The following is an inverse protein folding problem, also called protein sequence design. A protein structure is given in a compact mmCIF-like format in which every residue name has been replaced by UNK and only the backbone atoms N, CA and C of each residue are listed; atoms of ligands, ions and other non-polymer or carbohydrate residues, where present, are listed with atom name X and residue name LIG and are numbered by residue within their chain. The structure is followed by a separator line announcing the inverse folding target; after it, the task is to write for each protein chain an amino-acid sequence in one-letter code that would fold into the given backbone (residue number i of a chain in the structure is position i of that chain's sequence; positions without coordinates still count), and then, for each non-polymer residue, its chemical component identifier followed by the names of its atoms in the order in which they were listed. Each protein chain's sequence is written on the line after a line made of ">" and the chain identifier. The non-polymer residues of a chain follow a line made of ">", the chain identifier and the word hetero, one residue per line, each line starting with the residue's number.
data_IF_498503397521
#
_entry.id   IF_498503397521
#
_cell.length_a   1.000
_cell.length_b   1.000
_cell.length_c   1.000
_cell.angle_alpha   90.00
_cell.angle_beta   90.00
_cell.angle_gamma   90.00
#
_symmetry.space_group_name_H-M   'P 1'
#
loop_
_entity.id
_entity.type
_entity.pdbx_description
1 polymer ?
#
# COMPACT_ATOMS: atom_id res chain seq x y z
N UNK A 1 -3.42 18.92 31.29
CA UNK A 1 -2.06 18.91 30.43
C UNK A 1 -3.19 17.99 29.06
N UNK A 2 -3.33 18.41 28.00
CA UNK A 2 -4.34 18.31 26.92
C UNK A 2 -3.98 16.94 25.81
N UNK A 3 -4.61 15.86 25.99
CA UNK A 3 -4.58 14.88 25.29
C UNK A 3 -4.11 15.43 23.44
N UNK A 4 -3.04 15.39 22.98
CA UNK A 4 -2.52 15.91 21.56
C UNK A 4 -3.43 14.52 20.41
N UNK A 5 -5.14 14.76 20.75
CA UNK A 5 -6.09 13.32 19.60
C UNK A 5 -5.05 12.93 18.10
N UNK A 6 -4.44 12.31 18.16
CA UNK A 6 -3.87 11.44 16.56
C UNK A 6 -5.53 11.54 15.96
N UNK A 7 -6.26 11.85 14.97
CA UNK A 7 -7.40 11.23 14.48
C UNK A 7 -7.11 9.96 13.72
N UNK A 8 -7.97 8.81 14.41
CA UNK A 8 -7.65 7.67 13.70
C UNK A 8 -8.46 7.37 12.33
N UNK A 9 -7.17 7.67 11.04
CA UNK A 9 -7.74 7.46 10.26
C UNK A 9 -7.91 6.41 9.51
N UNK A 10 -9.10 5.49 10.19
CA UNK A 10 -8.92 3.97 9.53
C UNK A 10 -9.69 4.21 7.76
N UNK A 11 -9.06 2.93 6.97
CA UNK A 11 -9.51 2.80 5.56
C UNK A 11 -11.00 3.11 5.62
N UNK A 12 -11.18 3.36 4.72
CA UNK A 12 -13.35 3.64 4.78
C UNK A 12 -13.61 2.81 3.57
N UNK A 13 -12.63 1.92 2.85
CA UNK A 13 -12.63 0.81 1.90
C UNK A 13 -11.92 -0.22 2.31
N UNK A 14 -12.93 -1.15 2.30
CA UNK A 14 -12.88 -3.12 2.27
C UNK A 14 -12.17 -3.70 1.11
N UNK A 15 -12.00 -2.56 -0.37
CA UNK A 15 -11.29 -3.29 -1.62
C UNK A 15 -10.46 -3.55 -1.48
N UNK A 16 -9.87 -4.68 -2.12
CA UNK A 16 -8.81 -5.09 -2.11
C UNK A 16 -8.43 -6.37 -0.61
N UNK A 17 -9.42 -6.16 0.09
CA UNK A 17 -8.83 -7.03 0.97
C UNK A 17 -9.08 -8.51 0.79
N UNK A 18 -9.37 -9.02 -0.25
CA UNK A 18 -10.06 -10.87 -0.65
C UNK A 18 -8.39 -11.21 -0.56
N UNK A 19 -8.30 -12.24 0.21
CA UNK A 19 -7.03 -13.42 0.41
C UNK A 19 -6.87 -13.80 -1.29
N UNK A 20 -5.38 -14.19 -1.45
CA UNK A 20 -4.96 -14.91 -2.61
C UNK A 20 -5.46 -15.90 -3.09
N UNK A 21 -6.01 -16.76 -1.89
CA UNK A 21 -5.70 -18.45 -2.05
C UNK A 21 -7.78 -18.02 -1.77
N UNK A 22 -8.39 -17.28 -1.61
CA UNK A 22 -10.11 -17.11 -2.27
C UNK A 22 -10.29 -16.29 -3.17
N UNK A 23 -9.31 -16.23 -3.66
CA UNK A 23 -9.74 -15.07 -4.98
C UNK A 23 -9.25 -16.29 -5.99
N UNK A 24 -8.28 -17.31 -5.67
CA UNK A 24 -7.58 -18.67 -6.59
C UNK A 24 -9.00 -19.49 -6.96
N UNK A 25 -9.52 -19.87 -5.30
CA UNK A 25 -10.61 -20.75 -5.34
C UNK A 25 -12.10 -20.34 -6.09
N UNK A 26 -12.01 -18.92 -6.17
CA UNK A 26 -13.52 -18.13 -6.57
C UNK A 26 -13.29 -18.50 -8.05
N UNK A 27 -11.81 -17.98 -8.57
CA UNK A 27 -11.39 -18.21 -10.36
C UNK A 27 -11.49 -19.92 -10.96
N UNK A 28 -11.05 -20.72 -9.58
CA UNK A 28 -11.31 -22.34 -10.29
C UNK A 28 -12.68 -22.68 -10.89
N UNK A 29 -13.83 -21.89 -9.08
CA UNK A 29 -15.19 -22.27 -9.71
C UNK A 29 -15.74 -21.83 -11.06
N UNK A 30 -14.99 -20.67 -11.71
CA UNK A 30 -15.50 -20.13 -12.69
C UNK A 30 -14.98 -20.99 -13.99
N UNK A 31 -13.56 -21.41 -14.01
CA UNK A 31 -13.13 -21.87 -14.94
C UNK A 31 -13.04 -23.37 -15.16
N UNK A 32 -13.13 -24.16 -13.74
CA UNK A 32 -12.89 -25.31 -14.01
C UNK A 32 -14.27 -25.86 -13.66
N UNK A 33 -14.90 -25.52 -13.15
CA UNK A 33 -16.65 -26.14 -12.23
C UNK A 33 -17.72 -25.15 -13.16
N UNK A 34 -17.10 -24.59 -14.33
CA UNK A 34 -18.10 -23.59 -15.13
C UNK A 34 -19.48 -23.03 -14.46
N UNK A 35 -18.95 -22.83 -13.39
CA UNK A 35 -19.84 -21.44 -12.57
C UNK A 35 -20.37 -20.02 -13.16
N UNK A 36 -21.41 -20.09 -12.46
CA UNK A 36 -21.46 -18.56 -13.22
C UNK A 36 -20.99 -17.77 -12.57
N UNK A 37 -20.20 -16.13 -13.28
CA UNK A 37 -19.29 -15.51 -12.51
C UNK A 37 -20.54 -14.26 -11.52
N UNK A 38 -21.63 -14.60 -11.71
CA UNK A 38 -22.44 -13.84 -11.26
C UNK A 38 -22.82 -14.49 -9.70
N UNK A 39 -22.80 -16.21 -9.72
CA UNK A 39 -22.95 -16.72 -8.52
C UNK A 39 -21.94 -16.68 -7.86
N UNK A 40 -20.66 -17.08 -8.36
CA UNK A 40 -19.10 -16.93 -7.75
C UNK A 40 -19.22 -16.38 -7.15
N UNK A 41 -19.61 -14.95 -7.68
CA UNK A 41 -19.27 -12.96 -6.92
C UNK A 41 -20.39 -13.39 -5.59
N UNK A 42 -21.14 -13.95 -5.75
CA UNK A 42 -22.02 -13.50 -4.59
C UNK A 42 -22.02 -14.87 -3.64
N UNK A 43 -21.39 -15.97 -3.78
CA UNK A 43 -20.92 -17.06 -2.80
C UNK A 43 -19.31 -16.51 -1.88
N UNK A 44 -18.50 -16.06 -2.82
CA UNK A 44 -17.21 -15.89 -2.71
C UNK A 44 -17.54 -14.21 -2.18
N UNK A 45 -18.52 -13.25 -2.11
CA UNK A 45 -18.40 -12.38 -1.90
C UNK A 45 -17.16 -10.85 -2.36
N UNK A 46 -16.84 -11.42 -3.78
CA UNK A 46 -15.94 -10.53 -4.74
C UNK A 46 -16.84 -9.64 -5.18
N UNK A 47 -16.35 -8.65 -5.98
CA UNK A 47 -17.36 -7.52 -6.80
C UNK A 47 -17.17 -8.40 -8.09
N UNK A 48 -18.22 -8.66 -8.68
CA UNK A 48 -18.30 -8.93 -9.84
C UNK A 48 -17.20 -8.57 -11.32
N UNK A 49 -16.34 -7.22 -11.18
CA UNK A 49 -16.03 -6.74 -12.01
C UNK A 49 -14.36 -7.09 -11.54
N UNK A 50 -13.94 -7.46 -9.76
CA UNK A 50 -12.93 -7.90 -9.32
C UNK A 50 -12.61 -9.54 -10.21
N UNK A 51 -13.47 -10.19 -9.58
CA UNK A 51 -13.57 -11.73 -10.17
C UNK A 51 -13.30 -12.06 -11.78
N UNK A 52 -13.95 -11.04 -12.83
CA UNK A 52 -13.84 -10.99 -13.93
C UNK A 52 -12.42 -10.56 -14.52
N UNK A 53 -11.96 -9.28 -13.75
CA UNK A 53 -10.47 -9.28 -14.12
C UNK A 53 -9.80 -10.24 -13.47
N UNK A 54 -9.68 -10.87 -12.45
CA UNK A 54 -9.01 -12.09 -12.04
C UNK A 54 -9.03 -13.59 -12.66
N UNK A 55 -9.95 -13.58 -13.02
CA UNK A 55 -10.50 -14.54 -14.41
C UNK A 55 -9.78 -14.82 -15.69
N UNK A 56 -8.97 -13.54 -15.66
CA UNK A 56 -8.10 -12.90 -16.89
C UNK A 56 -6.51 -13.03 -16.64
N UNK A 57 -6.48 -12.65 -15.46
CA UNK A 57 -5.34 -12.34 -14.29
C UNK A 57 -4.20 -13.64 -14.60
N UNK A 58 -5.13 -14.89 -13.69
CA UNK A 58 -4.04 -16.14 -13.56
C UNK A 58 -3.83 -16.76 -14.53
N UNK A 59 -2.76 -17.38 -14.68
CA UNK A 59 -2.33 -18.63 -15.69
C UNK A 59 -3.24 -20.19 -15.17
N UNK A 60 -3.23 -21.00 -16.61
CA UNK A 60 -3.84 -21.92 -16.45
C UNK A 60 -2.99 -22.87 -15.39
N UNK A 61 -1.96 -22.48 -15.42
CA UNK A 61 -0.77 -23.54 -14.76
C UNK A 61 -1.46 -23.02 -13.54
N UNK A 62 -1.51 -21.98 -12.59
CA UNK A 62 -2.01 -21.61 -11.15
C UNK A 62 -3.09 -22.30 -10.87
N UNK A 63 -4.32 -22.20 -11.82
CA UNK A 63 -5.52 -22.69 -11.62
C UNK A 63 -5.10 -24.15 -11.41
N UNK A 64 -4.77 -24.91 -12.11
CA UNK A 64 -4.35 -26.46 -12.24
C UNK A 64 -3.69 -26.98 -10.91
N UNK A 65 -1.97 -26.52 -10.80
CA UNK A 65 -1.26 -27.03 -9.72
C UNK A 65 -1.81 -26.62 -8.24
N UNK A 66 -2.96 -26.29 -8.01
CA UNK A 66 -4.12 -26.39 -6.12
C UNK A 66 -3.20 -25.56 -5.45
N UNK A 67 -1.96 -25.07 -5.90
CA UNK A 67 -1.34 -24.59 -5.03
C UNK A 67 -1.38 -22.66 -4.80
N UNK A 68 -0.36 -22.40 -3.67
CA UNK A 68 -0.36 -20.84 -3.31
C UNK A 68 -0.27 -20.40 -4.58
N UNK A 69 -0.86 -19.42 -5.15
CA UNK A 69 -0.91 -18.32 -6.03
C UNK A 69 0.18 -17.47 -6.19
N UNK A 70 1.13 -17.69 -7.34
CA UNK A 70 2.23 -16.62 -7.71
C UNK A 70 1.48 -15.17 -8.06
N UNK A 71 0.34 -15.46 -8.71
CA UNK A 71 -0.25 -14.34 -8.82
C UNK A 71 -0.83 -12.95 -7.88
N UNK A 72 -0.32 -11.34 -8.06
CA UNK A 72 -0.61 -10.75 -6.71
C UNK A 72 -2.12 -10.08 -6.70
N UNK A 73 -2.99 -10.66 -5.66
CA UNK A 73 -4.02 -10.01 -5.59
C UNK A 73 -4.23 -8.63 -4.50
N UNK A 74 -4.62 -7.87 -4.74
CA UNK A 74 -5.10 -6.43 -4.20
C UNK A 74 -4.01 -5.17 -5.07
N UNK A 75 -3.78 -4.56 -3.57
CA UNK A 75 -2.68 -3.08 -3.94
C UNK A 75 -1.26 -3.88 -4.19
N UNK A 76 -1.02 -3.20 -5.39
CA UNK A 76 0.48 -3.40 -5.60
C UNK A 76 1.48 -2.31 -5.18
N UNK A 77 2.36 -2.00 -4.49
CA UNK A 77 2.42 -1.10 -4.32
C UNK A 77 4.13 -0.53 -5.31
N UNK A 78 3.58 -0.42 -6.30
CA UNK A 78 4.59 -0.51 -7.17
C UNK A 78 5.52 1.08 -6.91
N UNK A 79 5.04 1.75 -5.97
CA UNK A 79 6.11 3.24 -5.98
C UNK A 79 6.37 3.22 -4.41
N UNK A 80 6.30 2.09 -4.01
CA UNK A 80 6.93 2.00 -2.62
C UNK A 80 8.79 2.31 -2.59
N UNK A 81 8.76 3.17 -2.11
CA UNK A 81 10.28 3.95 -1.74
C UNK A 81 10.93 3.07 -0.27
N UNK A 82 9.99 3.32 0.77
CA UNK A 82 10.52 2.52 1.90
C UNK A 82 10.28 1.28 1.91
N UNK A 83 11.31 0.29 2.58
CA UNK A 83 11.25 -1.30 3.14
C UNK A 83 9.60 -0.57 4.66
N UNK A 84 9.46 -1.93 4.66
CA UNK A 84 8.32 -1.90 5.62
C UNK A 84 8.87 -1.78 6.85
N UNK A 85 10.35 -2.40 6.96
CA UNK A 85 11.38 -2.14 8.20
C UNK A 85 11.61 -0.44 8.42
N UNK A 86 12.12 0.55 7.06
CA UNK A 86 12.28 1.73 7.30
C UNK A 86 10.91 2.34 7.80
N UNK A 87 9.83 2.12 7.32
CA UNK A 87 8.55 2.70 7.49
C UNK A 87 8.11 2.77 8.97
N UNK A 88 8.45 1.20 9.40
CA UNK A 88 8.77 1.54 10.84
C UNK A 88 9.40 2.22 11.57
N UNK A 89 10.29 2.55 11.56
CA UNK A 89 11.50 3.36 11.86
C UNK A 89 11.62 4.97 11.73
N UNK A 90 11.29 4.78 10.52
CA UNK A 90 10.32 6.74 10.19
C UNK A 90 9.36 6.86 11.08
N UNK A 91 8.23 5.96 11.18
CA UNK A 91 7.03 6.14 11.52
C UNK A 91 6.98 6.70 13.37
N UNK A 92 7.64 5.54 13.75
CA UNK A 92 8.32 5.73 15.46
C UNK A 92 9.01 6.91 16.06
N UNK A 93 9.33 7.23 14.92
CA UNK A 93 10.65 8.51 15.24
C UNK A 93 10.12 9.91 15.01
N UNK A 94 8.94 9.53 13.97
CA UNK A 94 7.94 10.91 13.81
C UNK A 94 6.88 10.52 15.00
N UNK A 95 6.80 9.53 15.24
CA UNK A 95 5.61 10.00 16.65
C UNK A 95 6.68 10.51 18.31
N UNK A 96 8.10 9.92 18.10
CA UNK A 96 8.80 10.57 19.44
C UNK A 96 8.74 12.20 18.67
N UNK A 97 9.12 12.57 17.67
CA UNK A 97 9.06 13.84 17.46
C UNK A 97 8.18 14.97 17.99
N UNK A 98 6.66 14.38 17.55
CA UNK A 98 5.49 14.84 17.37
C UNK A 98 5.32 15.02 18.86
N UNK A 99 5.48 14.16 19.98
CA UNK A 99 5.71 14.26 21.18
C UNK A 99 6.20 15.40 22.40
N UNK A 100 7.76 15.52 21.65
CA UNK A 100 8.21 16.34 21.74
C UNK A 100 8.23 17.89 21.36
N UNK A 101 7.71 18.00 20.16
CA UNK A 101 7.71 19.24 20.10
C UNK A 101 5.93 20.00 19.88
N UNK A 102 5.01 19.01 20.26
CA UNK A 102 3.57 19.52 20.23
C UNK A 102 2.82 19.55 19.20
N UNK A 103 3.32 18.23 18.56
CA UNK A 103 2.80 18.27 17.13
C UNK A 103 3.77 18.18 16.07
N UNK A 104 3.51 17.52 14.75
CA UNK A 104 4.23 18.04 13.72
C UNK A 104 3.14 17.95 12.52
N UNK A 105 3.32 19.06 11.89
CA UNK A 105 2.53 19.41 10.28
C UNK A 105 3.24 18.75 9.46
N UNK A 106 2.17 18.28 8.71
CA UNK A 106 1.95 17.60 7.52
C UNK A 106 3.46 17.63 6.30
N UNK A 107 3.71 19.04 6.68
CA UNK A 107 5.33 19.29 6.01
C UNK A 107 6.17 19.40 6.78
N UNK A 108 6.61 18.76 7.62
CA UNK A 108 7.42 18.69 8.55
C UNK A 108 7.78 17.23 8.57
N UNK A 109 6.92 16.00 8.84
CA UNK A 109 6.82 15.03 8.64
C UNK A 109 7.00 14.55 6.66
N UNK A 110 7.00 15.47 5.58
CA UNK A 110 7.51 14.90 4.76
C UNK A 110 8.53 15.23 4.01
N UNK A 111 9.43 16.39 5.08
CA UNK A 111 10.72 16.27 4.95
C UNK A 111 11.84 15.69 5.67
N UNK A 112 11.09 15.31 7.29
CA UNK A 112 11.70 14.03 7.72
C UNK A 112 11.78 13.05 6.78
N UNK A 113 10.50 12.50 6.13
CA UNK A 113 10.87 11.27 5.24
C UNK A 113 11.69 11.88 3.80
N UNK A 114 11.87 12.60 3.48
CA UNK A 114 12.67 13.03 2.88
C UNK A 114 13.98 12.89 2.75
N UNK A 115 14.28 13.66 4.03
CA UNK A 115 16.09 13.54 4.52
C UNK A 115 16.15 12.42 4.74
N UNK A 116 15.63 11.24 5.41
CA UNK A 116 15.44 10.17 5.78
C UNK A 116 15.63 9.29 4.60
N UNK A 117 15.02 9.08 3.55
CA UNK A 117 15.43 8.82 2.26
C UNK A 117 16.59 9.07 1.49
N UNK A 118 17.00 10.43 1.63
CA UNK A 118 18.37 10.90 0.87
C UNK A 118 19.14 10.45 1.56
N UNK A 119 19.51 10.40 3.15
CA UNK A 119 20.85 9.72 3.96
C UNK A 119 20.57 8.33 3.43
N UNK A 120 19.65 7.19 3.62
CA UNK A 120 19.48 6.04 2.89
C UNK A 120 20.04 5.93 1.06
N UNK A 121 20.16 7.54 0.41
CA UNK A 121 20.30 7.09 -0.73
C UNK A 121 19.06 6.47 -2.03
N UNK A 122 18.01 6.06 -1.34
CA UNK A 122 17.00 5.72 -2.02
C UNK A 122 16.55 6.54 -3.07
N UNK A 123 16.04 5.18 -4.29
CA UNK A 123 15.36 6.27 -5.26
C UNK A 123 14.03 6.58 -5.12
N UNK A 124 14.00 8.06 -4.81
CA UNK A 124 12.54 8.59 -5.02
C UNK A 124 12.02 8.71 -6.20
N UNK A 125 10.58 9.44 -6.45
CA UNK A 125 10.22 9.81 -7.17
C UNK A 125 10.22 11.12 -7.43
N UNK A 126 10.46 11.58 -9.05
CA UNK A 126 10.91 13.04 -9.34
C UNK A 126 10.19 14.44 -8.27
N UNK A 127 8.74 14.03 -7.98
CA UNK A 127 7.86 15.05 -7.16
C UNK A 127 7.90 14.83 -6.01
N UNK A 128 9.11 14.10 -5.92
CA UNK A 128 9.47 14.63 -4.00
C UNK A 128 10.42 15.43 -3.97
N UNK A 129 11.18 16.08 -5.49
CA UNK A 129 12.23 16.54 -5.49
C UNK A 129 11.66 17.87 -6.08
N UNK A 130 10.65 18.24 -6.07
CA UNK A 130 9.94 19.48 -6.12
C UNK A 130 9.27 20.33 -5.14
N UNK A 131 10.27 19.96 -3.85
CA UNK A 131 10.74 21.26 -2.84
C UNK A 131 11.47 21.92 -3.70
N UNK A 132 10.44 23.02 -4.39
CA UNK A 132 10.63 24.74 -5.00
C UNK A 132 11.18 25.75 -3.44
N UNK A 133 11.36 24.70 -2.21
CA UNK A 133 11.12 25.36 -0.84
C UNK A 133 13.15 25.12 -0.45
N UNK A 134 13.32 24.33 -0.49
CA UNK A 134 14.65 24.01 -0.49
C UNK A 134 15.76 25.33 -0.76
N UNK A 135 15.44 25.90 -1.64
CA UNK A 135 15.83 27.24 -2.27
C UNK A 135 15.50 27.94 -1.33
N UNK A 136 14.82 28.21 -0.89
CA UNK A 136 14.38 29.50 0.22
C UNK A 136 14.54 29.75 1.40
N UNK A 137 15.19 28.49 1.72
CA UNK A 137 15.70 28.56 3.37
C UNK A 137 17.23 27.90 3.50
N UNK A 138 17.96 28.44 2.73
CA UNK A 138 19.57 28.65 2.58
C UNK A 138 20.48 27.80 3.51
N UNK A 139 20.13 26.35 2.73
CA UNK A 139 21.14 25.57 3.32
C UNK A 139 22.35 25.21 2.44
N UNK A 140 23.32 26.26 2.28
CA UNK A 140 24.60 25.81 1.36
C UNK A 140 25.33 24.12 2.26
N UNK A 141 25.83 23.82 0.85
CA UNK A 141 26.64 22.54 1.03
C UNK A 141 27.99 23.34 1.20
N UNK A 142 28.32 23.08 2.49
CA UNK A 142 30.40 23.38 2.43
C UNK A 142 30.68 21.97 1.97
#
# INVERSE_FOLDING_TARGET
>A
MPEIRYANLQKKSQRGLTPPDVMLRAVRAVKIDHRSLRETSRDFKIPLMTLRRYCQKFSDEEIKAGNAPNTVVGYIANRQVFTSEQETQLSDYVKKAANIYFGLSPKEVRRMAFVFASSLNLRMPQNWKNLSWLELIGFQHS
#
